data_IF_686713858863
#
_entry.id   IF_686713858863
#
_cell.length_a   1.000
_cell.length_b   1.000
_cell.length_c   1.000
_cell.angle_alpha   90.00
_cell.angle_beta   90.00
_cell.angle_gamma   90.00
#
_symmetry.space_group_name_H-M   'P 1'
#
loop_
_entity.id
_entity.type
_entity.pdbx_description
1 polymer ?
#
# COMPACT_ATOMS: atom_id res chain seq x y z
N UNK A 1 47.74 -15.90 1.02
CA UNK A 1 46.39 -15.72 1.39
C UNK A 1 45.75 -14.99 1.11
N UNK A 2 44.75 -14.54 -0.09
CA UNK A 2 43.93 -13.08 -0.33
C UNK A 2 43.15 -13.66 -0.83
N UNK A 3 42.24 -14.43 -0.40
CA UNK A 3 40.98 -14.64 -1.75
C UNK A 3 39.91 -13.83 -1.10
N UNK A 4 39.78 -13.98 0.65
CA UNK A 4 38.38 -13.55 1.15
C UNK A 4 37.85 -11.66 1.05
N UNK A 5 38.75 -11.28 0.91
CA UNK A 5 37.95 -9.51 0.36
C UNK A 5 37.77 -9.17 -1.08
N UNK A 6 37.91 -10.16 -1.85
CA UNK A 6 37.11 -10.06 -3.39
C UNK A 6 35.82 -10.61 -3.41
N UNK A 7 35.97 -12.25 -2.77
CA UNK A 7 34.61 -12.32 -3.04
C UNK A 7 33.45 -11.24 -2.11
N UNK A 8 33.66 -10.94 -0.95
CA UNK A 8 32.65 -9.48 -0.44
C UNK A 8 32.74 -8.60 -1.18
N UNK A 9 33.64 -7.54 -1.94
CA UNK A 9 33.51 -7.15 -2.72
C UNK A 9 31.84 -7.44 -4.07
N UNK A 10 32.61 -8.48 -4.52
CA UNK A 10 31.64 -9.47 -5.59
C UNK A 10 30.13 -8.90 -5.22
N UNK A 11 30.13 -9.68 -4.06
CA UNK A 11 28.69 -10.26 -3.72
C UNK A 11 27.99 -8.70 -3.12
N UNK A 12 28.59 -7.51 -2.51
CA UNK A 12 28.38 -6.58 -2.51
C UNK A 12 27.56 -5.63 -3.65
N UNK A 13 28.81 -6.09 -4.80
CA UNK A 13 28.35 -5.47 -6.09
C UNK A 13 27.13 -6.21 -6.95
N UNK A 14 26.74 -7.44 -6.59
CA UNK A 14 25.21 -7.97 -7.05
C UNK A 14 24.66 -7.62 -6.37
N UNK A 15 24.36 -7.37 -5.42
CA UNK A 15 23.45 -6.66 -4.60
C UNK A 15 22.81 -5.37 -4.65
N UNK A 16 24.07 -4.77 -5.08
CA UNK A 16 24.02 -3.25 -5.83
C UNK A 16 23.33 -3.06 -7.33
N UNK A 17 23.70 -4.17 -8.15
CA UNK A 17 23.36 -4.35 -9.03
C UNK A 17 21.69 -4.96 -8.94
N UNK A 18 21.28 -5.96 -8.14
CA UNK A 18 20.47 -6.30 -8.24
C UNK A 18 19.23 -4.85 -7.36
N UNK A 19 19.88 -4.13 -6.84
CA UNK A 19 19.30 -2.60 -6.33
C UNK A 19 18.83 -1.80 -7.48
N UNK A 20 19.35 -1.87 -8.71
CA UNK A 20 19.66 -1.04 -9.86
C UNK A 20 18.86 -1.67 -11.27
N UNK A 21 18.50 -2.32 -10.45
CA UNK A 21 17.51 -2.62 -11.85
C UNK A 21 16.21 -1.68 -11.34
N UNK A 22 16.32 -0.53 -11.49
CA UNK A 22 15.22 0.68 -11.38
C UNK A 22 14.14 -0.20 -12.06
N UNK A 23 13.20 -0.54 -11.41
CA UNK A 23 11.66 -0.96 -12.10
C UNK A 23 11.08 0.22 -11.91
N UNK A 24 10.71 0.79 -13.79
CA UNK A 24 10.34 1.77 -13.69
C UNK A 24 8.99 2.02 -12.16
N UNK A 25 9.41 3.17 -11.77
CA UNK A 25 8.18 3.49 -10.65
C UNK A 25 6.20 3.15 -11.47
N UNK A 26 6.04 3.36 -12.87
CA UNK A 26 4.84 3.06 -13.39
C UNK A 26 5.11 1.33 -13.42
N UNK A 27 5.98 0.66 -13.35
CA UNK A 27 4.76 -0.57 -12.80
C UNK A 27 4.73 -1.06 -11.85
N UNK A 28 4.65 -0.38 -10.65
CA UNK A 28 4.31 -0.65 -9.60
C UNK A 28 2.68 0.35 -9.67
N UNK A 29 2.39 0.89 -10.66
CA UNK A 29 1.41 1.02 -10.07
C UNK A 29 -0.06 0.36 -10.45
N UNK A 30 -1.36 0.33 -9.89
CA UNK A 30 -2.58 -0.64 -9.58
C UNK A 30 -1.56 -1.55 -8.42
N UNK A 31 -2.57 -2.87 -8.25
CA UNK A 31 -2.86 -3.57 -6.99
C UNK A 31 -3.38 -4.81 -7.39
N UNK A 32 -3.40 -5.90 -7.40
CA UNK A 32 -3.88 -6.97 -7.60
C UNK A 32 -4.90 -7.66 -6.59
N UNK A 33 -5.54 -7.72 -6.19
CA UNK A 33 -6.42 -7.91 -4.37
C UNK A 33 -6.01 -8.84 -4.88
N UNK A 34 -6.11 -9.98 -5.42
CA UNK A 34 -6.16 -11.39 -4.83
C UNK A 34 -4.78 -12.13 -5.06
N UNK A 35 -3.70 -11.26 -5.29
CA UNK A 35 -2.74 -11.78 -4.92
C UNK A 35 -2.41 -12.08 -3.47
N UNK A 36 -3.44 -11.10 -2.56
CA UNK A 36 -2.65 -11.59 -1.26
C UNK A 36 -3.76 -12.09 -0.51
N UNK A 37 -3.65 -12.46 0.61
CA UNK A 37 -4.65 -12.97 1.88
C UNK A 37 -5.43 -11.65 1.83
N UNK A 38 -7.47 -12.02 1.59
CA UNK A 38 -8.11 -10.67 1.63
C UNK A 38 -7.87 -9.68 2.56
N UNK A 39 -8.16 -9.59 3.86
CA UNK A 39 -7.46 -8.91 5.23
C UNK A 39 -5.89 -8.54 4.62
N UNK A 40 -5.46 -8.82 4.08
CA UNK A 40 -3.80 -8.11 3.81
C UNK A 40 -4.21 -7.15 2.44
N UNK A 41 -4.92 -7.34 1.46
CA UNK A 41 -5.29 -6.87 0.26
C UNK A 41 -6.07 -5.89 0.45
N UNK A 42 -7.01 -5.88 1.35
CA UNK A 42 -7.58 -4.39 2.08
C UNK A 42 -7.01 -3.89 2.68
N UNK A 43 -6.24 -3.95 3.35
CA UNK A 43 -5.09 -3.00 4.40
C UNK A 43 -4.47 -2.06 3.20
N UNK A 44 -3.90 -3.02 2.11
CA UNK A 44 -2.66 -2.30 1.56
C UNK A 44 -3.15 -1.62 0.05
N UNK A 45 -4.65 -1.53 0.33
CA UNK A 45 -5.55 -1.09 -0.76
C UNK A 45 -5.78 0.25 -0.08
N UNK A 46 -6.40 0.29 1.35
CA UNK A 46 -6.07 1.47 1.80
C UNK A 46 -5.04 2.29 2.04
N UNK A 47 -3.91 1.43 2.65
CA UNK A 47 -2.79 2.39 2.57
C UNK A 47 -2.43 3.37 1.30
N UNK A 48 -2.72 2.29 0.05
CA UNK A 48 -1.80 3.33 -1.31
C UNK A 48 -2.88 4.38 -1.55
N UNK A 49 -3.97 3.93 -0.93
CA UNK A 49 -5.30 4.61 -1.69
C UNK A 49 -5.53 6.24 -0.93
N UNK A 50 -5.34 5.73 0.06
CA UNK A 50 -5.25 7.04 1.46
C UNK A 50 -3.79 7.75 1.17
N UNK A 51 -2.60 6.90 0.87
CA UNK A 51 -1.45 7.35 0.45
C UNK A 51 -0.53 7.48 1.98
N UNK A 52 -1.85 7.13 3.77
CA UNK A 52 -1.21 7.03 4.57
C UNK A 52 -1.47 5.44 4.86
N UNK A 53 -0.70 5.26 6.43
CA UNK A 53 -0.81 4.35 6.68
C UNK A 53 -2.82 4.11 7.38
N UNK A 54 -3.37 2.85 6.58
CA UNK A 54 -4.54 2.53 7.07
C UNK A 54 -4.93 2.42 8.55
N UNK A 55 -6.09 3.14 8.86
CA UNK A 55 -6.45 3.30 10.22
C UNK A 55 -8.00 2.74 10.18
N UNK A 56 -8.73 2.41 11.32
CA UNK A 56 -10.17 2.46 11.69
C UNK A 56 -10.93 3.53 10.82
N UNK A 57 -10.41 4.73 10.52
CA UNK A 57 -11.30 5.92 10.10
C UNK A 57 -11.49 5.53 8.53
N UNK A 58 -10.37 4.48 8.04
CA UNK A 58 -10.04 4.58 6.82
C UNK A 58 -11.33 3.12 6.27
N UNK A 59 -11.27 2.33 7.06
CA UNK A 59 -12.06 1.31 7.24
C UNK A 59 -12.06 0.36 8.53
N UNK A 60 -13.20 -0.41 8.74
CA UNK A 60 -12.97 -1.56 10.03
C UNK A 60 -14.23 -2.63 9.83
N UNK A 61 -13.72 -3.64 11.10
CA UNK A 61 -14.79 -4.53 10.42
C UNK A 61 -15.53 -4.85 11.56
N UNK A 62 -17.06 -4.85 11.41
CA UNK A 62 -18.58 -4.97 12.49
C UNK A 62 -18.44 -6.58 12.60
N UNK A 63 -18.66 -7.20 13.32
CA UNK A 63 -19.33 -8.72 13.78
C UNK A 63 -20.87 -8.50 14.02
N UNK A 64 -21.58 -9.27 13.00
CA UNK A 64 -22.74 -9.21 12.70
C UNK A 64 -23.30 -10.64 13.79
N UNK A 65 -24.32 -11.15 14.18
CA UNK A 65 -24.76 -12.49 14.67
C UNK A 65 -25.25 -13.07 13.53
N UNK A 66 -25.20 -14.42 13.28
CA UNK A 66 -25.74 -14.86 11.86
C UNK A 66 -27.67 -15.05 12.40
N UNK A 67 -28.17 -15.14 11.46
CA UNK A 67 -29.30 -14.59 11.44
C UNK A 67 -29.92 -16.24 12.25
N UNK A 68 -29.21 -17.13 12.38
CA UNK A 68 -29.84 -18.28 12.55
C UNK A 68 -29.29 -18.59 14.11
N UNK A 69 -30.15 -18.55 15.09
CA UNK A 69 -29.50 -18.64 16.57
C UNK A 69 -29.01 -20.20 17.20
N UNK A 70 -29.26 -21.32 16.23
CA UNK A 70 -29.12 -22.66 16.41
C UNK A 70 -27.54 -23.29 15.92
N UNK A 71 -27.34 -21.79 15.36
CA UNK A 71 -25.85 -22.22 14.15
C UNK A 71 -24.90 -21.62 15.49
N UNK A 72 -23.76 -21.39 16.17
CA UNK A 72 -23.03 -20.56 16.60
C UNK A 72 -21.59 -19.77 15.14
N UNK A 73 -22.34 -19.46 14.39
CA UNK A 73 -21.97 -18.60 12.83
C UNK A 73 -22.04 -16.91 13.23
N UNK A 74 -20.38 -16.73 13.26
CA UNK A 74 -20.66 -15.24 12.98
C UNK A 74 -20.17 -14.95 11.63
N UNK A 75 -21.32 -13.40 11.65
CA UNK A 75 -20.82 -12.80 10.15
C UNK A 75 -20.48 -11.54 10.62
N UNK A 76 -19.37 -11.45 9.75
CA UNK A 76 -18.88 -9.55 9.63
C UNK A 76 -19.00 -8.82 8.67
N UNK A 77 -18.84 -7.74 8.70
CA UNK A 77 -19.26 -6.65 7.88
C UNK A 77 -17.94 -5.74 7.55
N UNK A 78 -17.58 -5.57 7.01
CA UNK A 78 -16.59 -4.92 6.29
C UNK A 78 -17.11 -3.16 5.77
N UNK A 79 -16.96 -1.98 6.59
CA UNK A 79 -17.45 -0.99 6.38
C UNK A 79 -15.81 -0.33 5.57
N UNK A 80 -16.40 0.61 5.14
CA UNK A 80 -15.22 1.79 3.89
C UNK A 80 -15.26 2.72 3.71
N UNK A 81 -15.46 3.57 4.62
CA UNK A 81 -15.64 5.35 5.23
C UNK A 81 -15.03 6.11 3.83
N UNK A 82 -13.58 5.97 3.54
CA UNK A 82 -12.64 6.00 2.71
C UNK A 82 -13.15 5.69 1.37
N UNK A 83 -14.17 4.31 1.05
CA UNK A 83 -14.12 3.97 -0.27
C UNK A 83 -15.87 4.51 -0.49
N UNK A 84 -16.40 5.46 -0.53
CA UNK A 84 -17.96 5.47 -0.60
C UNK A 84 -18.62 5.27 0.61
N UNK A 85 -18.56 5.30 1.88
CA UNK A 85 -18.93 4.59 2.91
C UNK A 85 -19.70 3.19 2.53
N UNK A 86 -19.54 2.20 1.90
CA UNK A 86 -19.63 0.79 1.15
C UNK A 86 -19.48 0.00 2.81
N UNK A 87 -20.64 -0.84 2.44
CA UNK A 87 -20.48 -2.15 3.39
C UNK A 87 -20.20 -3.57 2.29
N UNK A 88 -19.23 -4.40 3.17
CA UNK A 88 -19.06 -5.92 2.33
C UNK A 88 -19.34 -7.05 3.58
N UNK A 89 -20.90 -7.43 3.15
CA UNK A 89 -21.08 -8.61 4.40
C UNK A 89 -20.53 -10.19 3.93
N UNK A 90 -19.70 -10.36 4.42
CA UNK A 90 -19.07 -11.75 4.13
C UNK A 90 -20.11 -12.97 4.81
N UNK A 91 -19.72 -14.04 4.27
CA UNK A 91 -20.50 -15.25 4.40
C UNK A 91 -20.43 -15.23 5.80
N UNK A 92 -21.43 -15.88 6.73
CA UNK A 92 -21.16 -16.69 8.05
C UNK A 92 -20.20 -17.59 8.17
N UNK A 93 -19.72 -17.74 9.21
CA UNK A 93 -18.23 -18.69 9.67
C UNK A 93 -18.26 -19.20 10.86
N UNK A 94 -17.47 -20.01 11.38
CA UNK A 94 -17.14 -20.89 12.51
C UNK A 94 -16.57 -19.76 13.41
N UNK A 95 -16.03 -18.79 13.10
CA UNK A 95 -15.20 -17.95 14.05
C UNK A 95 -15.23 -16.05 13.76
N UNK A 96 -14.76 -15.25 14.26
CA UNK A 96 -14.84 -14.17 13.60
C UNK A 96 -13.89 -13.82 12.83
N UNK A 97 -12.44 -14.73 12.60
CA UNK A 97 -11.56 -14.47 11.86
C UNK A 97 -11.52 -15.01 10.35
N UNK A 98 -12.22 -16.04 10.31
CA UNK A 98 -13.02 -16.33 9.27
C UNK A 98 -13.93 -15.73 8.28
N UNK A 99 -15.44 -14.89 9.54
CA UNK A 99 -15.48 -13.75 8.64
C UNK A 99 -15.77 -12.45 8.06
N UNK A 100 -14.46 -11.79 8.81
CA UNK A 100 -13.61 -11.06 8.43
C UNK A 100 -12.89 -11.00 7.36
N UNK A 101 -12.47 -12.39 7.17
CA UNK A 101 -11.50 -12.45 6.00
C UNK A 101 -12.58 -12.89 4.50
N UNK A 102 -14.06 -13.59 5.16
CA UNK A 102 -15.34 -13.78 3.92
C UNK A 102 -15.76 -12.02 3.75
N UNK A 103 -15.71 -11.58 4.18
CA UNK A 103 -15.99 -10.01 4.27
C UNK A 103 -14.81 -8.99 3.27
N UNK A 104 -13.61 -9.35 3.48
CA UNK A 104 -12.51 -8.61 2.89
C UNK A 104 -12.69 -9.66 1.75
N UNK A 105 -12.77 -11.00 1.30
CA UNK A 105 -12.95 -11.39 0.20
C UNK A 105 -14.53 -10.57 -0.99
N UNK A 106 -15.20 -10.45 -0.26
CA UNK A 106 -16.11 -9.82 -1.00
C UNK A 106 -15.71 -8.54 -1.96
N UNK A 107 -15.37 -7.43 -0.34
CA UNK A 107 -14.48 -6.10 -1.18
C UNK A 107 -13.46 -6.76 -2.53
N UNK A 108 -12.55 -7.85 -1.98
CA UNK A 108 -11.60 -8.01 -3.27
C UNK A 108 -12.16 -8.48 -4.45
N UNK A 109 -13.13 -9.13 -4.30
CA UNK A 109 -13.69 -8.94 -5.71
C UNK A 109 -14.94 -8.00 -6.06
N UNK A 110 -15.64 -7.44 -5.50
CA UNK A 110 -15.82 -6.35 -6.21
C UNK A 110 -15.27 -5.23 -7.31
N UNK A 111 -16.53 -5.15 -8.58
CA UNK A 111 -15.71 -4.27 -9.72
C UNK A 111 -15.34 -3.08 -9.26
N UNK A 112 -15.87 -2.59 -8.24
CA UNK A 112 -15.24 -1.11 -7.79
C UNK A 112 -13.91 -0.71 -7.26
N UNK A 113 -13.98 -1.49 -6.41
CA UNK A 113 -12.84 -1.72 -5.72
C UNK A 113 -11.70 -2.31 -6.50
N UNK A 114 -11.73 -3.25 -7.77
CA UNK A 114 -10.90 -3.72 -8.85
C UNK A 114 -10.14 -3.07 -9.57
N UNK A 115 -11.88 -1.99 -10.06
CA UNK A 115 -11.05 -0.80 -10.71
C UNK A 115 -10.42 0.29 -10.05
N UNK A 116 -10.45 0.88 -8.80
CA UNK A 116 -9.75 1.45 -8.13
C UNK A 116 -8.66 0.92 -7.40
N UNK A 117 -8.72 -0.03 -7.59
CA UNK A 117 -7.43 -1.00 -7.02
C UNK A 117 -5.74 -0.98 -8.69
N UNK A 118 -6.56 -1.30 -9.69
CA UNK A 118 -5.65 -1.01 -11.10
C UNK A 118 -5.50 0.26 -11.46
N UNK A 119 -5.40 1.47 -10.47
CA UNK A 119 -4.95 2.58 -10.70
C UNK A 119 -4.32 3.22 -9.71
N UNK A 120 -4.14 2.48 -8.70
CA UNK A 120 -3.29 2.56 -7.42
C UNK A 120 -2.30 3.46 -7.38
N UNK A 121 -2.08 4.41 -6.72
CA UNK A 121 -0.62 5.08 -7.18
C UNK A 121 0.50 3.85 -6.44
N UNK A 122 2.23 3.96 -6.59
CA UNK A 122 2.81 3.17 -6.03
C UNK A 122 2.90 2.58 -4.99
N UNK A 123 3.31 1.98 -3.68
CA UNK A 123 3.45 1.70 -2.83
C UNK A 123 4.71 2.72 -2.20
N UNK A 124 4.26 3.38 -1.02
CA UNK A 124 5.34 4.84 -0.53
C UNK A 124 6.37 3.86 -0.02
N UNK A 125 7.31 3.05 0.02
CA UNK A 125 8.32 2.09 0.54
C UNK A 125 9.40 1.91 -1.15
N UNK A 126 8.35 1.96 -2.07
CA UNK A 126 8.77 1.97 -3.75
C UNK A 126 9.34 3.68 -3.90
N UNK A 127 8.45 4.44 -3.83
CA UNK A 127 8.39 6.00 -3.94
C UNK A 127 9.76 6.76 -2.87
N UNK A 128 10.07 5.97 -1.91
CA UNK A 128 11.11 5.91 -1.09
C UNK A 128 12.62 5.74 -1.97
N UNK A 129 12.63 4.40 -1.82
CA UNK A 129 13.46 3.60 -2.93
C UNK A 129 14.03 4.83 -3.60
N UNK A 130 13.20 5.09 -4.59
CA UNK A 130 13.29 5.90 -5.86
C UNK A 130 13.81 7.40 -5.35
N UNK A 131 12.99 7.84 -4.45
CA UNK A 131 13.77 9.32 -4.19
C UNK A 131 14.90 8.78 -3.35
N UNK A 132 15.35 7.72 -3.04
CA UNK A 132 16.52 7.63 -1.92
C UNK A 132 17.69 7.66 -3.10
N UNK A 133 17.08 7.21 -4.31
CA UNK A 133 18.30 6.68 -5.22
C UNK A 133 18.98 7.39 -6.45
N UNK A 134 18.32 8.88 -6.25
CA UNK A 134 18.77 9.75 -7.28
C UNK A 134 19.37 10.79 -7.02
N UNK A 135 19.33 11.07 -4.85
CA UNK A 135 20.20 11.90 -4.56
C UNK A 135 21.56 11.82 -3.96
N UNK A 136 22.22 10.63 -3.79
CA UNK A 136 23.36 10.42 -2.96
C UNK A 136 24.91 10.88 -3.46
N UNK A 137 24.52 11.14 -5.00
CA UNK A 137 25.52 12.11 -5.63
C UNK A 137 25.66 13.72 -5.80
N UNK A 138 24.37 14.09 -5.52
CA UNK A 138 24.46 15.77 -5.19
C UNK A 138 23.62 16.27 -3.80
N UNK A 139 23.22 15.26 -3.18
CA UNK A 139 22.59 15.63 -1.94
C UNK A 139 23.36 16.63 -0.64
N UNK A 140 25.38 16.07 -0.96
CA UNK A 140 25.81 17.01 0.15
C UNK A 140 25.97 18.05 -0.35
N UNK A 141 25.65 19.01 -0.81
CA UNK A 141 25.80 20.38 -1.30
C UNK A 141 24.82 21.09 -1.02
N UNK A 142 23.56 20.67 -1.21
CA UNK A 142 22.36 21.22 -0.56
C UNK A 142 21.55 21.52 1.14
N UNK A 143 22.05 20.49 1.46
CA UNK A 143 21.69 20.45 2.83
C UNK A 143 22.88 21.75 3.84
N UNK A 144 23.63 22.10 3.33
CA UNK A 144 24.52 23.48 3.54
C UNK A 144 23.55 24.44 3.16
N UNK A 145 22.76 24.91 2.31
CA UNK A 145 22.12 26.06 2.06
C UNK A 145 21.15 26.28 2.65
N UNK A 146 20.01 25.73 2.87
CA UNK A 146 18.82 25.53 3.42
C UNK A 146 18.74 25.54 4.89
N UNK A 147 20.01 24.71 5.67
CA UNK A 147 19.42 24.46 7.34
C UNK A 147 18.52 23.45 7.41
N UNK A 148 17.50 23.03 6.50
CA UNK A 148 16.60 21.54 6.86
C UNK A 148 17.03 20.18 6.80
N UNK A 149 17.31 19.47 7.89
CA UNK A 149 17.91 17.55 8.37
C UNK A 149 17.47 17.14 6.99
N UNK A 150 18.45 16.22 6.64
CA UNK A 150 18.44 15.78 5.31
C UNK A 150 17.05 14.41 5.31
N UNK A 151 16.74 14.57 6.79
CA UNK A 151 15.58 13.46 6.96
C UNK A 151 14.10 13.52 6.27
N UNK A 152 14.01 15.14 6.55
CA UNK A 152 12.63 16.08 5.85
C UNK A 152 12.67 16.15 4.37
N UNK A 153 13.92 16.16 3.53
CA UNK A 153 13.84 16.73 2.04
C UNK A 153 13.57 14.99 1.64
N UNK A 154 13.82 14.18 2.41
CA UNK A 154 13.35 12.60 1.76
C UNK A 154 12.12 12.19 1.52
N UNK A 155 11.30 12.54 2.79
CA UNK A 155 9.99 12.43 3.04
C UNK A 155 9.52 13.21 2.21
N UNK A 156 9.36 14.41 2.19
CA UNK A 156 8.92 15.46 1.21
C UNK A 156 9.43 15.27 -0.45
N UNK A 157 10.30 14.75 -0.87
CA UNK A 157 10.45 13.98 -2.36
C UNK A 157 9.91 13.54 -2.46
N UNK A 158 9.23 11.99 -1.43
CA UNK A 158 8.60 10.93 -1.92
C UNK A 158 7.20 11.71 -1.62
N UNK A 159 6.95 11.78 -0.81
CA UNK A 159 5.34 12.67 -1.08
C UNK A 159 5.34 13.12 -2.58
N UNK A 160 5.85 14.38 -2.85
CA UNK A 160 5.90 14.81 -4.30
C UNK A 160 5.94 13.68 -5.22
N UNK A 161 6.41 12.52 -5.25
CA UNK A 161 6.51 11.43 -6.47
C UNK A 161 4.72 10.84 -6.20
N UNK A 162 4.83 10.62 -4.91
CA UNK A 162 2.90 9.89 -4.52
C UNK A 162 2.03 11.05 -5.02
N UNK A 163 2.41 12.45 -4.86
CA UNK A 163 1.12 13.34 -5.57
C UNK A 163 1.12 13.42 -6.75
N UNK A 164 2.52 12.92 -8.00
CA UNK A 164 2.41 13.20 -9.25
C UNK A 164 1.61 12.10 -9.26
N UNK A 165 2.25 10.96 -9.35
CA UNK A 165 0.76 10.27 -9.82
C UNK A 165 -0.21 10.22 -9.54
N UNK A 166 -0.97 10.61 -8.27
CA UNK A 166 -2.13 10.52 -7.94
C UNK A 166 -2.28 12.10 -9.11
N UNK A 167 -2.14 13.02 -8.87
CA UNK A 167 -2.72 14.26 -10.28
C UNK A 167 -2.74 13.74 -11.55
N UNK A 168 -1.88 12.82 -11.68
CA UNK A 168 -1.75 11.99 -13.20
C UNK A 168 -2.72 11.02 -13.60
N UNK A 169 -4.20 11.22 -12.70
CA UNK A 169 -4.72 10.13 -13.36
C UNK A 169 -5.07 8.74 -12.37
N UNK A 170 -3.77 8.76 -11.27
CA UNK A 170 -4.10 7.60 -10.36
C UNK A 170 -5.46 7.50 -9.23
N UNK A 171 -6.22 7.09 -9.26
CA UNK A 171 -7.42 7.31 -8.54
C UNK A 171 -7.39 7.31 -7.03
N UNK A 172 -7.93 8.46 -6.62
CA UNK A 172 -7.69 8.25 -4.95
C UNK A 172 -9.12 9.02 -4.26
N UNK A 173 -9.03 8.51 -3.06
CA UNK A 173 -10.37 9.51 -2.08
C UNK A 173 -10.24 10.58 -2.10
N UNK A 174 -10.07 11.13 -2.84
CA UNK A 174 -9.90 12.79 -2.97
C UNK A 174 -10.25 12.81 -4.40
N UNK A 175 -10.46 12.36 -5.21
CA UNK A 175 -10.69 12.18 -6.74
C UNK A 175 -12.03 11.71 -6.88
N UNK A 176 -12.59 10.89 -5.44
CA UNK A 176 -13.56 10.27 -5.30
C UNK A 176 -14.27 11.00 -4.59
N UNK A 177 -14.36 12.16 -4.40
CA UNK A 177 -14.80 13.55 -3.53
C UNK A 177 -15.13 13.25 -1.91
N UNK A 178 -14.45 12.17 -1.32
CA UNK A 178 -14.02 11.18 0.07
C UNK A 178 -13.01 12.51 0.97
N UNK A 179 -12.85 13.57 0.38
CA UNK A 179 -11.91 14.60 1.20
C UNK A 179 -11.97 15.29 2.32
#
# INVERSE_FOLDING_TARGET
>A
MSGGHMRKRRKKLLARQRAKERTDLSEEVGMDLNAFHPKDAVRRFFTRYTGRPATAEDYFYRCVQASDPEHEEVAAELVTPSFYWRVFRGDPCSNQKKAEASAAGIFCNDPQAQEAAAVLPPPMSKCRLFAGGAGNKRDGNVSKSTGKKVGSFKSERTRQIHQRFQNSGCGTMFDDGNG
#
